data_IF_928179666701
#
_entry.id   IF_928179666701
#
_cell.length_a   1.000
_cell.length_b   1.000
_cell.length_c   1.000
_cell.angle_alpha   90.00
_cell.angle_beta   90.00
_cell.angle_gamma   90.00
#
_symmetry.space_group_name_H-M   'P 1'
#
loop_
_entity.id
_entity.type
_entity.pdbx_description
1 polymer ?
#
# COMPACT_ATOMS: atom_id res chain seq x y z
N UNK A 1 57.38 -32.22 -25.95
CA UNK A 1 57.50 -31.27 -24.54
C UNK A 1 56.69 -30.14 -24.62
N UNK A 2 56.19 -29.47 -23.16
CA UNK A 2 55.04 -28.69 -22.77
C UNK A 2 53.72 -29.57 -23.29
N UNK A 3 53.20 -29.43 -21.50
CA UNK A 3 52.75 -28.91 -20.58
C UNK A 3 52.79 -27.42 -20.78
N UNK A 4 51.79 -26.61 -20.34
CA UNK A 4 50.57 -26.57 -19.55
C UNK A 4 49.45 -26.54 -20.05
N UNK A 5 47.73 -26.55 -19.47
CA UNK A 5 47.22 -26.07 -17.92
C UNK A 5 46.35 -26.73 -18.42
N UNK A 6 45.37 -26.78 -16.71
CA UNK A 6 43.81 -27.20 -16.86
C UNK A 6 43.30 -25.54 -16.73
N UNK A 7 42.14 -25.01 -17.09
CA UNK A 7 41.19 -23.92 -16.92
C UNK A 7 39.55 -24.29 -16.85
N UNK A 8 39.52 -24.77 -15.66
CA UNK A 8 37.73 -24.93 -15.30
C UNK A 8 37.12 -23.61 -15.50
N UNK A 9 36.41 -23.25 -15.98
CA UNK A 9 35.63 -22.17 -16.00
C UNK A 9 34.34 -22.41 -14.95
N UNK A 10 34.21 -22.44 -14.36
CA UNK A 10 32.67 -22.29 -13.27
C UNK A 10 31.75 -21.37 -13.78
N UNK A 11 31.01 -21.80 -14.67
CA UNK A 11 30.25 -20.89 -15.25
C UNK A 11 28.99 -20.97 -14.19
N UNK A 12 29.02 -19.62 -13.12
CA UNK A 12 28.17 -19.01 -11.73
C UNK A 12 26.81 -18.59 -12.85
N UNK A 13 25.65 -19.87 -12.32
CA UNK A 13 24.08 -19.27 -12.72
C UNK A 13 23.85 -18.15 -12.47
N UNK A 14 23.98 -17.13 -13.11
CA UNK A 14 23.50 -15.95 -12.94
C UNK A 14 21.90 -16.20 -13.08
N UNK A 15 21.22 -16.79 -11.61
CA UNK A 15 19.54 -16.54 -11.94
C UNK A 15 19.28 -15.06 -12.08
N UNK A 16 18.41 -14.52 -13.18
CA UNK A 16 17.79 -13.25 -13.42
C UNK A 16 17.03 -13.17 -12.10
N UNK A 17 17.23 -12.49 -10.96
CA UNK A 17 17.21 -11.70 -9.55
C UNK A 17 15.68 -11.38 -10.42
N UNK A 18 14.24 -11.59 -10.21
CA UNK A 18 13.26 -11.01 -10.92
C UNK A 18 12.42 -9.66 -10.02
N UNK A 19 13.47 -8.60 -10.41
CA UNK A 19 13.08 -7.42 -10.41
C UNK A 19 11.67 -7.07 -10.87
N UNK A 20 10.72 -7.31 -10.16
CA UNK A 20 9.39 -7.08 -10.45
C UNK A 20 9.57 -5.45 -10.25
N UNK A 21 9.43 -4.90 -11.86
CA UNK A 21 9.72 -3.55 -12.14
C UNK A 21 8.32 -2.86 -11.25
N UNK A 22 8.31 -2.12 -10.76
CA UNK A 22 7.13 -1.46 -9.22
C UNK A 22 6.47 -0.72 -10.66
N UNK A 23 5.32 -0.71 -11.41
CA UNK A 23 4.55 -0.25 -12.45
C UNK A 23 4.59 1.14 -12.79
N UNK A 24 4.75 1.77 -13.96
CA UNK A 24 5.49 3.06 -14.22
C UNK A 24 4.04 4.22 -13.88
N UNK A 25 4.58 4.42 -12.92
CA UNK A 25 3.45 5.56 -12.24
C UNK A 25 3.65 5.99 -11.23
N UNK A 26 2.55 6.95 -10.49
CA UNK A 26 2.53 7.37 -8.97
C UNK A 26 2.05 6.50 -8.12
N UNK A 27 2.48 5.83 -6.62
CA UNK A 27 1.85 5.23 -6.18
C UNK A 27 0.86 5.86 -5.23
N UNK A 28 0.07 5.38 -4.40
CA UNK A 28 -1.13 5.65 -3.92
C UNK A 28 -1.07 5.30 -2.30
N UNK A 29 -1.29 6.43 -1.38
CA UNK A 29 -0.80 5.92 0.08
C UNK A 29 -1.93 6.63 0.75
N UNK A 30 -2.70 5.41 1.71
CA UNK A 30 -3.34 6.14 2.69
C UNK A 30 -2.60 5.36 4.10
N UNK A 31 -2.42 6.62 5.33
CA UNK A 31 -2.10 5.88 6.10
C UNK A 31 -2.32 6.83 7.72
N UNK A 32 -3.63 6.02 8.25
CA UNK A 32 -3.79 6.62 9.24
C UNK A 32 -4.72 5.71 10.28
N UNK A 33 -5.40 6.50 11.39
CA UNK A 33 -6.84 5.53 12.31
C UNK A 33 -7.32 5.68 11.13
N UNK A 34 -8.64 4.00 11.11
CA UNK A 34 -9.55 3.66 10.92
C UNK A 34 -11.08 4.06 11.50
N UNK A 35 -12.09 4.29 11.02
CA UNK A 35 -13.14 4.60 11.57
C UNK A 35 -14.19 3.87 10.78
N UNK A 36 -15.63 3.82 11.27
CA UNK A 36 -16.77 3.58 10.09
C UNK A 36 -16.77 2.32 9.34
N UNK A 37 -15.57 1.61 9.60
CA UNK A 37 -15.90 0.44 9.09
C UNK A 37 -17.10 -0.80 8.44
N UNK A 38 -17.53 -0.65 7.50
CA UNK A 38 -18.48 -1.14 7.23
C UNK A 38 -18.18 -2.26 5.86
N UNK A 39 -18.90 -3.40 5.62
CA UNK A 39 -19.04 -3.96 4.51
C UNK A 39 -19.87 -3.80 3.79
N UNK A 40 -20.12 -3.80 2.06
CA UNK A 40 -21.23 -3.78 1.27
C UNK A 40 -20.29 -4.44 -0.01
N UNK A 41 -20.91 -6.00 0.42
CA UNK A 41 -20.59 -7.12 -0.43
C UNK A 41 -19.26 -7.43 -0.93
N UNK A 42 -18.55 -7.13 -1.55
CA UNK A 42 -17.30 -6.60 -1.66
C UNK A 42 -15.89 -6.05 -1.31
N UNK A 43 -16.64 -4.50 -1.47
CA UNK A 43 -16.38 -3.50 -0.74
C UNK A 43 -16.67 -3.61 0.46
N UNK A 44 -15.18 -2.44 1.15
CA UNK A 44 -15.87 -1.98 2.23
C UNK A 44 -15.10 -0.30 2.44
N UNK A 45 -16.13 -0.12 3.01
CA UNK A 45 -16.96 1.31 3.33
C UNK A 45 -16.04 1.96 4.32
N UNK A 46 -15.24 3.33 4.65
CA UNK A 46 -14.32 3.18 6.08
C UNK A 46 -14.22 4.91 5.65
N UNK A 47 -13.95 5.27 6.80
CA UNK A 47 -12.95 7.19 6.99
C UNK A 47 -11.58 6.48 7.33
N UNK A 48 -10.63 7.39 6.80
CA UNK A 48 -9.08 6.86 7.02
C UNK A 48 -9.25 8.60 8.05
N UNK A 49 -8.81 8.69 8.60
CA UNK A 49 -8.02 10.06 9.67
C UNK A 49 -6.39 10.22 9.75
N UNK A 50 -5.68 10.37 8.75
CA UNK A 50 -4.29 10.68 8.55
C UNK A 50 -3.87 11.28 7.33
N UNK A 51 -3.30 10.58 6.85
CA UNK A 51 -2.19 11.35 5.71
C UNK A 51 -2.27 10.25 4.80
N UNK A 52 -3.07 11.34 3.35
CA UNK A 52 -2.93 10.51 1.88
C UNK A 52 -2.08 11.41 1.42
N UNK A 53 -1.13 10.42 0.63
CA UNK A 53 0.34 10.30 0.00
C UNK A 53 0.18 9.69 -1.55
N UNK A 54 0.34 10.86 -2.34
CA UNK A 54 0.68 10.45 -3.82
C UNK A 54 2.90 10.32 -4.05
N UNK A 55 2.95 9.02 -4.23
CA UNK A 55 4.75 8.81 -4.12
C UNK A 55 4.87 8.87 -5.55
N UNK A 56 6.02 9.78 -6.45
CA UNK A 56 6.35 9.97 -7.60
C UNK A 56 7.60 8.78 -7.24
N UNK A 57 7.75 7.16 -8.19
CA UNK A 57 8.41 6.90 -8.10
C UNK A 57 10.10 6.82 -9.20
N UNK A 58 9.96 7.60 -10.53
CA UNK A 58 10.48 7.82 -11.27
C UNK A 58 10.81 9.36 -11.20
N UNK A 59 11.92 9.88 -10.78
CA UNK A 59 12.50 11.43 -10.87
C UNK A 59 14.27 11.70 -10.15
N UNK A 60 14.55 12.92 -9.96
CA UNK A 60 15.93 12.56 -9.47
C UNK A 60 16.15 12.49 -8.07
N UNK A 61 14.66 12.98 -7.39
CA UNK A 61 14.08 12.35 -5.97
C UNK A 61 12.88 11.93 -6.04
N UNK A 62 12.63 11.79 -5.07
CA UNK A 62 11.38 11.22 -4.66
C UNK A 62 10.40 12.41 -4.03
N UNK A 63 9.41 12.41 -5.21
CA UNK A 63 8.60 13.67 -4.73
C UNK A 63 6.87 13.25 -3.58
N UNK A 64 6.86 13.80 -3.06
CA UNK A 64 5.65 13.32 -2.21
C UNK A 64 4.78 14.21 -1.72
N UNK A 65 3.35 14.01 -2.84
CA UNK A 65 2.37 14.97 -2.44
C UNK A 65 1.62 14.99 -1.13
N UNK A 66 1.47 15.25 0.59
CA UNK A 66 1.05 15.00 1.18
C UNK A 66 -0.05 15.77 1.20
N UNK A 67 -1.64 15.13 1.07
CA UNK A 67 -3.11 15.89 1.86
C UNK A 67 -3.29 16.08 3.12
N UNK A 68 -3.85 17.26 3.85
CA UNK A 68 -4.27 17.55 4.62
C UNK A 68 -5.48 18.55 4.58
N UNK A 69 -5.65 18.49 5.55
CA UNK A 69 -7.24 19.65 6.02
C UNK A 69 -6.57 21.02 6.04
N UNK A 70 -7.50 21.46 5.02
CA UNK A 70 -7.04 22.92 4.77
C UNK A 70 -7.26 24.38 5.51
N UNK A 71 -8.03 23.52 6.58
CA UNK A 71 -8.81 24.62 7.82
C UNK A 71 -7.50 24.41 9.03
N UNK A 72 -7.28 23.42 9.43
CA UNK A 72 -6.63 23.15 10.53
C UNK A 72 -4.85 22.99 10.10
N UNK A 73 -4.46 22.87 8.89
CA UNK A 73 -3.13 22.19 8.29
C UNK A 73 -2.66 20.86 8.82
N UNK A 74 -3.66 19.96 9.68
CA UNK A 74 -3.45 18.77 9.99
C UNK A 74 -4.40 17.60 8.98
N UNK A 75 -3.92 16.70 9.67
CA UNK A 75 -4.82 15.57 9.61
C UNK A 75 -6.00 15.28 8.80
N UNK A 76 -6.18 14.88 7.03
CA UNK A 76 -7.55 14.69 6.56
C UNK A 76 -8.14 13.89 7.11
N UNK A 77 -9.39 13.76 7.29
CA UNK A 77 -10.52 12.51 7.31
C UNK A 77 -10.73 12.65 5.82
N UNK A 78 -10.22 10.92 5.09
CA UNK A 78 -11.11 10.63 3.90
C UNK A 78 -11.90 9.68 4.29
N UNK A 79 -13.10 9.64 3.41
CA UNK A 79 -14.00 8.93 3.10
C UNK A 79 -13.29 7.79 2.18
N UNK A 80 -13.51 6.93 2.70
CA UNK A 80 -12.90 5.06 1.54
C UNK A 80 -13.93 4.39 0.79
N UNK A 81 -14.24 3.79 -0.38
CA UNK A 81 -14.62 2.71 -0.76
C UNK A 81 -13.44 1.78 -1.06
N UNK A 82 -13.40 0.72 -0.40
CA UNK A 82 -12.02 -0.30 -0.94
C UNK A 82 -12.10 -2.14 -0.93
N UNK A 83 -11.86 -1.66 -1.93
CA UNK A 83 -11.79 -3.48 -2.22
C UNK A 83 -10.45 -4.00 -2.28
N UNK A 84 -10.59 -5.32 -1.61
CA UNK A 84 -9.28 -6.62 -1.38
C UNK A 84 -8.40 -6.92 -2.95
N UNK A 85 -7.30 -6.44 -3.13
CA UNK A 85 -6.74 -6.88 -4.08
C UNK A 85 -6.48 -8.20 -3.91
N UNK A 86 -6.04 -8.75 -5.22
CA UNK A 86 -5.51 -10.35 -5.93
C UNK A 86 -4.81 -9.88 -6.96
N UNK A 87 -3.19 -10.78 -6.11
CA UNK A 87 -3.12 -11.11 -4.56
C UNK A 87 -3.36 -9.84 -3.98
N UNK A 88 -3.27 -9.69 -3.21
CA UNK A 88 -3.43 -9.52 -1.44
C UNK A 88 -2.24 -9.20 -0.38
N UNK A 89 -1.64 -8.65 -0.16
CA UNK A 89 0.08 -8.89 0.88
C UNK A 89 -0.59 -7.87 2.44
N UNK A 90 -1.02 -8.94 3.69
CA UNK A 90 -0.23 -8.38 5.17
C UNK A 90 0.47 -8.14 5.13
N UNK A 91 0.75 -6.44 5.94
CA UNK A 91 2.36 -6.12 5.89
C UNK A 91 3.09 -5.81 7.55
N UNK A 92 4.36 -5.95 8.15
CA UNK A 92 4.56 -5.43 9.02
C UNK A 92 3.96 -4.46 9.54
N UNK A 93 4.16 -3.89 10.73
CA UNK A 93 4.55 -2.44 11.30
C UNK A 93 5.92 -2.01 10.47
N UNK A 94 6.60 -2.52 10.29
CA UNK A 94 7.76 -1.70 9.90
C UNK A 94 8.10 -1.48 8.33
N UNK A 95 6.79 -2.85 7.32
CA UNK A 95 6.83 -2.99 6.44
C UNK A 95 7.93 -3.94 5.25
N UNK A 96 8.73 -4.35 6.19
CA UNK A 96 9.89 -5.14 5.85
C UNK A 96 9.61 -6.28 6.10
N UNK A 97 8.56 -7.07 6.30
CA UNK A 97 7.86 -8.13 6.26
C UNK A 97 6.57 -8.07 5.28
N UNK A 98 6.01 -9.45 5.17
CA UNK A 98 4.48 -9.62 4.86
C UNK A 98 4.19 -10.83 4.46
N UNK A 99 2.56 -11.48 4.13
CA UNK A 99 2.25 -12.69 3.87
C UNK A 99 0.99 -12.28 3.24
N UNK A 100 1.08 -13.30 1.58
CA UNK A 100 -0.41 -13.28 1.42
C UNK A 100 -1.37 -13.77 1.95
N UNK A 101 -2.35 -13.29 1.57
CA UNK A 101 -3.64 -13.34 2.24
C UNK A 101 -5.09 -13.41 1.51
N UNK A 102 -5.81 -14.80 1.83
CA UNK A 102 -7.05 -14.95 0.82
C UNK A 102 -8.04 -13.97 0.88
N UNK A 103 -8.81 -13.58 0.28
CA UNK A 103 -10.35 -13.49 -0.12
C UNK A 103 -10.91 -12.99 1.94
N UNK A 104 -11.30 -11.40 2.16
CA UNK A 104 -11.70 -10.88 3.65
C UNK A 104 -10.81 -10.57 4.30
N UNK A 105 -9.65 -10.93 4.03
CA UNK A 105 -8.73 -10.30 5.45
C UNK A 105 -8.56 -9.44 5.68
N UNK A 106 -8.48 -8.58 4.35
CA UNK A 106 -8.69 -6.80 4.56
C UNK A 106 -9.61 -6.53 5.92
N UNK A 107 -10.80 -6.91 5.56
CA UNK A 107 -12.07 -6.49 6.35
C UNK A 107 -11.76 -7.08 7.55
N UNK A 108 -11.21 -7.74 8.04
CA UNK A 108 -10.87 -8.44 9.18
C UNK A 108 -9.81 -7.37 10.47
N UNK A 109 -8.55 -6.90 8.86
CA UNK A 109 -7.21 -6.27 9.51
C UNK A 109 -7.53 -4.86 9.83
N UNK A 110 -8.97 -3.81 8.63
CA UNK A 110 -9.28 -2.83 9.13
C UNK A 110 -10.01 -2.65 10.30
N UNK A 111 -11.13 -4.18 10.50
CA UNK A 111 -11.94 -3.82 12.32
C UNK A 111 -11.31 -3.42 12.79
N UNK A 112 -9.98 -4.79 12.97
CA UNK A 112 -9.06 -5.23 14.32
C UNK A 112 -8.29 -3.36 14.20
N UNK A 113 -7.59 -3.12 13.17
CA UNK A 113 -7.05 -1.70 13.38
C UNK A 113 -8.33 -0.57 14.02
N UNK A 114 -9.47 -0.23 13.49
CA UNK A 114 -9.93 0.38 14.21
C UNK A 114 -11.05 -0.05 15.40
N UNK A 115 -10.84 -1.21 16.00
CA UNK A 115 -11.30 -1.25 17.60
C UNK A 115 -9.86 -1.23 18.74
N UNK A 116 -8.25 -1.27 17.62
CA UNK A 116 -7.51 -0.89 18.91
C UNK A 116 -6.82 0.87 18.48
N UNK A 117 -7.62 1.53 17.41
CA UNK A 117 -7.02 2.51 17.01
C UNK A 117 -5.86 2.82 16.76
N UNK A 118 -5.06 1.59 16.46
CA UNK A 118 -3.84 1.66 15.35
C UNK A 118 -4.14 2.09 13.90
N UNK A 119 -2.83 3.26 13.92
CA UNK A 119 -2.50 3.42 12.31
C UNK A 119 -2.14 2.38 11.22
N UNK A 120 -2.88 2.14 9.92
CA UNK A 120 -2.45 0.87 9.42
C UNK A 120 -2.49 2.20 8.02
N UNK A 121 -1.66 1.50 7.51
CA UNK A 121 -0.65 2.14 6.01
C UNK A 121 -1.78 0.95 5.59
N UNK A 122 -1.96 1.96 3.83
CA UNK A 122 -2.18 1.27 2.87
C UNK A 122 -1.79 1.67 1.87
N UNK A 123 -1.70 0.56 0.26
CA UNK A 123 -0.73 0.99 -0.57
C UNK A 123 -2.44 0.27 -1.55
N UNK A 124 -2.28 1.46 -2.62
CA UNK A 124 -3.60 1.54 -3.39
C UNK A 124 -3.46 1.61 -4.67
N UNK A 125 -3.81 0.51 -5.39
CA UNK A 125 -4.35 0.38 -6.90
C UNK A 125 -6.02 0.93 -7.66
N UNK A 126 -5.80 1.17 -8.89
CA UNK A 126 -6.83 1.23 -9.40
C UNK A 126 -7.76 2.14 -8.72
N UNK A 127 -7.45 3.31 -8.42
CA UNK A 127 -7.90 4.23 -7.68
C UNK A 127 -8.62 5.31 -8.01
N UNK A 128 -9.67 5.57 -7.77
CA UNK A 128 -10.76 6.58 -8.37
C UNK A 128 -11.16 7.44 -7.37
N UNK A 129 -10.54 8.87 -7.29
CA UNK A 129 -10.30 9.89 -6.57
C UNK A 129 -11.16 11.14 -6.85
N UNK A 130 -11.99 11.65 -5.77
CA UNK A 130 -13.32 12.75 -6.39
C UNK A 130 -12.74 14.16 -5.22
N UNK A 131 -12.46 15.09 -5.86
CA UNK A 131 -12.10 16.42 -4.89
C UNK A 131 -13.53 16.98 -4.98
N UNK A 132 -13.55 17.18 -3.61
CA UNK A 132 -14.85 18.02 -3.63
C UNK A 132 -14.70 19.67 -3.50
N UNK A 133 -16.11 19.97 -3.30
CA UNK A 133 -16.08 21.84 -3.19
C UNK A 133 -15.28 22.20 -1.33
N UNK A 134 -14.60 23.02 -1.39
CA UNK A 134 -13.63 23.15 -0.36
C UNK A 134 -12.70 22.49 0.33
N UNK A 135 -12.22 22.31 -0.71
CA UNK A 135 -10.82 20.90 -0.38
C UNK A 135 -10.88 19.75 0.15
N UNK A 136 -12.07 19.18 -0.28
CA UNK A 136 -12.09 17.31 0.33
C UNK A 136 -11.96 16.37 -0.52
N UNK A 137 -11.22 15.74 -0.10
CA UNK A 137 -10.48 14.34 -0.73
C UNK A 137 -11.65 13.22 -0.52
N UNK A 138 -12.30 12.32 -1.41
CA UNK A 138 -13.02 10.91 -1.05
C UNK A 138 -12.14 9.91 -2.44
N UNK A 139 -11.84 8.59 -1.61
CA UNK A 139 -11.56 7.62 -2.61
C UNK A 139 -12.85 6.91 -2.80
N UNK A 140 -13.42 7.35 -3.76
CA UNK A 140 -15.09 6.78 -4.34
C UNK A 140 -14.68 5.13 -5.01
N UNK A 141 -13.50 4.72 -5.31
CA UNK A 141 -13.29 3.53 -5.47
C UNK A 141 -11.62 3.15 -5.30
N UNK A 142 -11.32 1.78 -4.28
CA UNK A 142 -9.45 1.83 -4.82
C UNK A 142 -9.34 0.60 -4.36
N UNK A 143 -8.33 -0.56 -5.11
CA UNK A 143 -7.75 -1.12 -4.54
C UNK A 143 -6.79 -1.76 -4.05
N UNK A 144 -7.29 -2.11 -2.46
CA UNK A 144 -5.75 -2.28 -1.53
C UNK A 144 -4.89 -3.27 -2.26
N UNK A 145 -3.58 -3.03 -2.24
CA UNK A 145 -2.56 -4.27 -2.66
C UNK A 145 -2.13 -4.28 -1.39
N UNK A 146 -1.63 -3.80 -0.33
CA UNK A 146 -0.94 -3.75 0.74
C UNK A 146 -1.62 -3.57 1.97
N UNK A 147 -1.41 -3.95 2.97
CA UNK A 147 -2.19 -3.69 4.42
C UNK A 147 -1.05 -3.71 5.58
N UNK A 148 -1.15 -2.27 6.35
CA UNK A 148 -0.63 -2.92 7.80
C UNK A 148 -1.38 -4.13 8.69
N UNK A 149 -0.88 -5.23 9.08
CA UNK A 149 -1.57 -6.39 9.68
C UNK A 149 -0.65 -6.02 11.29
N UNK A 150 -1.33 -5.77 12.28
CA UNK A 150 -0.71 -5.78 13.90
C UNK A 150 -1.03 -7.25 13.97
N UNK A 151 -1.18 -7.89 13.78
CA UNK A 151 -1.34 -9.52 14.16
C UNK A 151 -0.42 -10.23 13.48
N UNK A 152 0.21 -9.78 12.24
CA UNK A 152 1.65 -9.89 11.43
C UNK A 152 2.65 -10.05 12.22
N UNK A 153 3.19 -10.93 12.68
CA UNK A 153 4.84 -11.17 13.18
C UNK A 153 5.90 -11.36 12.13
#
# INVERSE_FOLDING_TARGET
MCRVLFAAFAAAVLWPGAVLAKGEGIGLWMEGQVSEVRAEGQDIRLVVTGRFRFEQHRGQEAAVVEVRDWRTGGAASIPALLTQGRPFYAMTEDWRGGASRKSGALLEILRAAAITGKVVKLELADSRLSFGHGGTLSVEHAIVRRATDHALR
#
